data_IF_960720012779
#
_entry.id   IF_960720012779
#
_cell.length_a   1.000
_cell.length_b   1.000
_cell.length_c   1.000
_cell.angle_alpha   90.00
_cell.angle_beta   90.00
_cell.angle_gamma   90.00
#
_symmetry.space_group_name_H-M   'P 1'
#
loop_
_entity.id
_entity.type
_entity.pdbx_description
1 polymer ?
#
# COMPACT_ATOMS: atom_id res chain seq x y z
N UNK A 1 -4.38 29.15 -8.93
CA UNK A 1 -4.87 27.79 -8.45
C UNK A 1 -3.78 27.26 -7.65
N UNK A 2 -4.23 27.04 -6.29
CA UNK A 2 -3.39 26.42 -5.36
C UNK A 2 -3.37 24.54 -5.77
N UNK A 3 -2.05 24.17 -5.74
CA UNK A 3 -2.10 22.57 -6.49
C UNK A 3 -2.99 22.21 -5.02
N UNK A 4 -4.47 21.50 -5.55
CA UNK A 4 -4.62 20.52 -4.76
C UNK A 4 -4.70 19.35 -3.71
N UNK A 5 -3.29 19.10 -4.30
CA UNK A 5 -2.10 17.42 -3.84
C UNK A 5 -1.10 18.19 -3.32
N UNK A 6 -0.97 19.26 -2.92
CA UNK A 6 0.59 19.09 -2.25
C UNK A 6 0.67 18.36 -0.71
N UNK A 7 1.76 17.34 -1.22
CA UNK A 7 2.59 16.73 -0.18
C UNK A 7 3.49 16.29 0.00
N UNK A 8 3.66 15.62 1.40
CA UNK A 8 5.64 15.12 1.32
C UNK A 8 5.55 13.87 1.51
N UNK A 9 6.67 13.11 1.02
CA UNK A 9 6.71 11.44 1.25
C UNK A 9 6.53 11.09 2.35
N UNK A 10 5.39 9.99 2.67
CA UNK A 10 5.38 9.40 4.20
C UNK A 10 4.08 10.10 4.74
N UNK A 11 3.52 11.12 4.07
CA UNK A 11 2.17 12.05 4.68
C UNK A 11 1.17 10.80 3.98
N UNK A 12 -0.11 11.25 4.55
CA UNK A 12 -1.20 10.62 4.50
C UNK A 12 -2.79 11.39 3.81
N UNK A 13 -3.50 11.45 3.69
CA UNK A 13 -4.83 12.19 2.99
C UNK A 13 -5.83 11.27 3.75
N UNK A 14 -6.61 12.27 4.40
CA UNK A 14 -7.95 12.22 5.14
C UNK A 14 -9.14 12.13 4.05
N UNK A 15 -9.76 11.01 3.74
CA UNK A 15 -11.13 10.95 3.20
C UNK A 15 -12.50 10.58 3.62
N UNK A 16 -13.13 11.48 3.79
CA UNK A 16 -14.81 11.28 3.80
C UNK A 16 -15.68 10.56 2.90
N UNK A 17 -16.25 9.58 3.00
CA UNK A 17 -16.96 8.72 2.65
C UNK A 17 -18.12 8.53 3.14
N UNK A 18 -18.74 9.65 4.36
CA UNK A 18 -20.08 9.41 4.75
C UNK A 18 -21.04 9.82 3.80
N UNK A 19 -20.86 10.76 2.73
CA UNK A 19 -21.92 10.85 1.75
C UNK A 19 -22.62 9.56 0.76
N UNK A 20 -21.55 8.27 0.67
CA UNK A 20 -21.66 7.67 0.29
C UNK A 20 -22.00 6.27 0.94
N UNK A 21 -21.57 6.56 2.27
CA UNK A 21 -22.06 4.79 3.31
C UNK A 21 -22.30 5.42 4.08
N UNK A 22 -23.19 6.85 4.20
CA UNK A 22 -23.72 7.36 5.75
C UNK A 22 -25.62 6.80 5.06
N UNK A 23 -26.24 6.12 5.75
CA UNK A 23 -27.38 5.15 5.42
C UNK A 23 -28.56 6.34 6.63
N UNK A 24 -27.87 7.73 7.19
CA UNK A 24 -28.70 8.53 8.25
C UNK A 24 -28.53 7.64 9.42
N UNK A 25 -29.38 8.31 10.44
CA UNK A 25 -29.45 7.95 12.03
C UNK A 25 -30.55 6.76 11.53
N UNK A 26 -29.86 5.45 12.33
CA UNK A 26 -31.22 4.34 12.85
C UNK A 26 -30.94 4.25 14.44
N UNK A 27 -32.33 3.78 15.22
CA UNK A 27 -32.18 3.85 16.28
C UNK A 27 -31.39 2.72 16.90
N UNK A 28 -31.79 1.28 16.46
CA UNK A 28 -31.03 0.25 16.46
C UNK A 28 -30.94 -0.37 15.20
N UNK A 29 -29.70 -0.69 15.14
CA UNK A 29 -28.94 -1.58 13.73
C UNK A 29 -28.91 -3.00 14.37
N UNK A 30 -29.69 -3.56 14.44
CA UNK A 30 -29.43 -5.05 15.07
C UNK A 30 -28.16 -6.00 14.16
N UNK A 31 -28.41 -5.40 12.88
CA UNK A 31 -27.75 -6.38 12.19
C UNK A 31 -26.49 -5.89 11.74
N UNK A 32 -26.06 -4.51 11.97
CA UNK A 32 -24.77 -4.11 12.20
C UNK A 32 -24.64 -2.98 13.21
N UNK A 33 -24.15 -3.38 14.67
CA UNK A 33 -24.39 -2.18 15.60
C UNK A 33 -23.08 -1.39 15.53
N UNK A 34 -22.42 -2.08 14.46
CA UNK A 34 -20.90 -0.95 14.40
C UNK A 34 -20.99 -0.05 13.44
N UNK A 35 -21.89 0.02 12.44
CA UNK A 35 -21.80 0.96 11.55
C UNK A 35 -22.31 1.90 12.04
N UNK A 36 -23.26 2.33 13.36
CA UNK A 36 -23.51 3.21 14.16
C UNK A 36 -22.88 4.37 14.73
N UNK A 37 -21.61 3.91 14.64
CA UNK A 37 -20.63 4.84 15.32
C UNK A 37 -19.28 5.15 14.68
N UNK A 38 -19.73 4.34 13.02
CA UNK A 38 -18.56 4.93 11.94
C UNK A 38 -18.86 6.20 11.64
N UNK A 39 -17.57 7.28 11.55
CA UNK A 39 -17.71 8.18 10.64
C UNK A 39 -17.63 8.59 9.05
N UNK A 40 -17.24 7.73 8.63
CA UNK A 40 -16.71 6.55 7.69
C UNK A 40 -15.39 7.58 6.69
N UNK A 41 -14.83 9.06 8.01
CA UNK A 41 -13.66 9.27 7.72
C UNK A 41 -12.76 8.23 7.83
N UNK A 42 -11.66 8.35 6.57
CA UNK A 42 -10.65 7.53 6.72
C UNK A 42 -9.24 8.16 6.29
N UNK A 43 -8.46 7.47 6.81
CA UNK A 43 -7.07 8.60 6.54
C UNK A 43 -6.04 7.32 6.00
N UNK A 44 -5.66 7.27 4.83
CA UNK A 44 -4.60 6.38 3.66
C UNK A 44 -2.93 7.25 3.69
N UNK A 45 -2.19 6.29 4.10
CA UNK A 45 -0.91 6.67 3.15
C UNK A 45 -0.61 6.88 1.85
N UNK A 46 -0.16 8.19 1.01
CA UNK A 46 0.16 8.58 -0.06
C UNK A 46 0.75 7.75 -0.42
N UNK A 47 1.06 6.60 -1.64
CA UNK A 47 2.01 6.09 -1.97
C UNK A 47 2.27 6.33 -3.11
N UNK A 48 2.24 7.42 -3.61
CA UNK A 48 3.21 7.87 -4.90
C UNK A 48 3.87 8.99 -4.74
N UNK A 49 4.78 9.59 -5.06
CA UNK A 49 5.74 10.59 -4.70
C UNK A 49 5.15 11.74 -4.95
N UNK A 50 5.14 12.75 -4.61
CA UNK A 50 4.71 13.79 -4.78
C UNK A 50 5.27 14.45 -6.19
N UNK A 51 4.45 15.57 -7.20
CA UNK A 51 4.73 16.15 -7.93
C UNK A 51 6.23 16.70 -8.03
N UNK A 52 6.81 17.42 -7.20
CA UNK A 52 7.63 18.14 -6.68
C UNK A 52 8.67 18.19 -5.73
N UNK A 53 10.01 17.74 -5.63
CA UNK A 53 10.57 17.98 -6.94
C UNK A 53 10.22 16.52 -8.08
N UNK A 54 10.43 16.80 -9.40
CA UNK A 54 9.72 15.41 -10.00
C UNK A 54 10.85 14.35 -10.30
N UNK A 55 9.90 13.25 -10.20
CA UNK A 55 10.27 11.64 -9.79
C UNK A 55 9.91 11.29 -11.26
N UNK A 56 11.02 10.41 -11.91
CA UNK A 56 11.39 9.46 -13.42
C UNK A 56 9.97 8.36 -13.10
N UNK A 57 9.44 7.75 -11.72
CA UNK A 57 8.87 6.83 -11.23
C UNK A 57 7.03 7.34 -11.58
N UNK A 58 7.31 8.56 -11.30
CA UNK A 58 5.84 9.08 -11.60
C UNK A 58 5.13 9.22 -12.69
N UNK A 59 3.71 8.38 -12.45
CA UNK A 59 3.25 8.66 -13.93
C UNK A 59 2.30 8.95 -13.65
N UNK A 60 1.54 10.24 -13.08
CA UNK A 60 0.57 11.34 -12.41
C UNK A 60 0.51 12.75 -13.05
N UNK A 61 -0.36 13.31 -13.20
CA UNK A 61 -0.64 14.50 -13.24
C UNK A 61 -0.29 15.43 -12.08
N UNK A 62 -0.01 16.88 -11.91
CA UNK A 62 0.18 17.28 -10.74
C UNK A 62 -0.72 17.29 -9.53
N UNK A 63 -1.69 17.17 -10.01
CA UNK A 63 -3.32 17.16 -9.29
C UNK A 63 -3.95 15.70 -8.38
N UNK A 64 -3.47 14.62 -8.92
CA UNK A 64 -2.79 13.30 -8.77
C UNK A 64 -2.41 12.96 -7.99
N UNK A 65 -2.16 11.81 -7.25
CA UNK A 65 -1.75 10.72 -6.37
C UNK A 65 -2.65 9.63 -5.87
N UNK A 66 -1.94 8.79 -5.24
CA UNK A 66 -2.39 7.55 -4.95
C UNK A 66 -2.12 6.86 -4.04
N UNK A 67 -3.42 5.96 -3.61
CA UNK A 67 -3.33 5.13 -2.52
C UNK A 67 -3.25 3.78 -2.79
N UNK A 68 -2.41 3.23 -2.00
CA UNK A 68 -2.47 1.34 -1.51
C UNK A 68 -3.46 0.91 -0.68
N UNK A 69 -4.40 0.22 -0.44
CA UNK A 69 -5.94 -0.43 0.33
C UNK A 69 -5.38 -1.63 0.59
N UNK A 70 -5.70 -1.74 1.76
CA UNK A 70 -5.89 -3.58 2.37
C UNK A 70 -7.21 -3.23 1.80
N UNK A 71 -7.86 -4.28 1.78
CA UNK A 71 -9.26 -5.01 1.75
C UNK A 71 -9.61 -5.38 3.52
N UNK A 72 -10.03 -4.76 3.82
CA UNK A 72 -10.29 -4.36 5.99
C UNK A 72 -11.31 -3.46 6.12
N UNK A 73 -12.94 -3.90 6.05
CA UNK A 73 -13.91 -2.76 6.77
C UNK A 73 -14.82 -1.90 5.39
N UNK A 74 -15.54 -1.49 6.04
CA UNK A 74 -16.71 -0.77 5.17
C UNK A 74 -16.36 0.48 4.11
N UNK A 75 -15.57 1.16 4.11
CA UNK A 75 -15.05 1.94 3.55
C UNK A 75 -13.97 1.17 2.38
N UNK A 76 -12.95 0.22 2.72
CA UNK A 76 -12.12 0.11 2.04
C UNK A 76 -12.97 -1.60 0.95
N UNK A 77 -13.80 -1.82 1.23
CA UNK A 77 -14.84 -2.65 0.57
C UNK A 77 -15.78 -2.33 -0.42
N UNK A 78 -16.23 -1.10 -0.01
CA UNK A 78 -16.77 0.09 -0.58
C UNK A 78 -15.62 0.19 -1.79
N UNK A 79 -14.73 0.70 -1.81
CA UNK A 79 -13.65 1.41 -2.69
C UNK A 79 -13.15 -0.21 -3.59
N UNK A 80 -13.37 -1.63 -3.27
CA UNK A 80 -13.02 -2.31 -4.00
C UNK A 80 -14.06 -2.59 -4.43
N UNK A 81 -15.66 -2.55 -4.39
CA UNK A 81 -16.80 -2.65 -5.33
C UNK A 81 -16.50 -1.53 -6.82
N UNK A 82 -16.49 -0.37 -6.17
CA UNK A 82 -16.02 0.27 -7.31
C UNK A 82 -14.69 0.01 -8.19
N UNK A 83 -14.00 -0.78 -8.12
CA UNK A 83 -13.09 -1.09 -9.10
C UNK A 83 -13.52 -2.49 -9.71
N UNK A 84 -14.93 -2.81 -9.46
CA UNK A 84 -14.73 -4.19 -10.42
C UNK A 84 -16.44 -3.92 -11.42
N UNK A 85 -16.67 -2.47 -11.31
CA UNK A 85 -17.36 -2.27 -12.45
C UNK A 85 -17.18 -1.75 -13.56
N UNK A 86 -17.14 -2.59 -14.67
CA UNK A 86 -16.68 -2.77 -15.83
C UNK A 86 -16.10 -1.56 -16.79
N UNK A 87 -15.46 -1.32 -17.23
CA UNK A 87 -15.15 0.02 -18.09
C UNK A 87 -13.83 -0.08 -18.30
N UNK A 88 -13.17 -0.26 -19.34
CA UNK A 88 -11.77 -0.08 -19.88
C UNK A 88 -11.16 0.99 -19.97
N UNK A 89 -11.97 2.54 -19.75
CA UNK A 89 -11.46 3.73 -19.58
C UNK A 89 -10.89 4.02 -18.88
N UNK A 90 -10.21 5.02 -18.04
CA UNK A 90 -10.20 5.64 -17.01
C UNK A 90 -11.12 7.14 -16.96
N UNK A 91 -11.39 7.66 -17.80
CA UNK A 91 -12.43 7.94 -17.72
C UNK A 91 -14.27 7.79 -17.10
N UNK A 92 -14.63 6.30 -17.43
CA UNK A 92 -15.52 5.57 -17.47
C UNK A 92 -15.63 5.61 -16.10
N UNK A 93 -14.60 4.81 -15.17
CA UNK A 93 -14.24 4.53 -13.99
C UNK A 93 -14.57 5.75 -12.92
N UNK A 94 -14.08 7.20 -13.48
CA UNK A 94 -14.16 8.30 -12.54
C UNK A 94 -15.94 8.70 -12.07
N UNK A 95 -17.18 8.15 -13.17
CA UNK A 95 -18.21 8.77 -12.72
C UNK A 95 -19.21 8.24 -11.93
N UNK A 96 -18.77 7.70 -10.60
CA UNK A 96 -19.11 7.22 -9.87
C UNK A 96 -19.04 6.97 -8.43
N UNK A 97 -17.76 8.04 -7.99
CA UNK A 97 -16.58 7.88 -6.64
C UNK A 97 -16.65 9.00 -6.73
N UNK A 98 -17.03 9.94 -5.90
CA UNK A 98 -16.86 11.48 -5.29
C UNK A 98 -16.59 11.84 -4.04
N UNK A 99 -15.66 11.83 -2.97
CA UNK A 99 -14.88 11.61 -2.06
C UNK A 99 -14.40 12.95 -1.29
N UNK A 100 -15.01 13.54 -0.45
CA UNK A 100 -14.13 14.47 0.32
C UNK A 100 -12.99 14.43 0.54
N UNK A 101 -11.97 15.06 0.17
CA UNK A 101 -10.70 15.15 0.48
C UNK A 101 -10.66 16.50 1.42
N UNK A 102 -10.29 15.57 2.97
CA UNK A 102 -10.28 17.03 3.98
C UNK A 102 -9.02 17.31 4.58
N UNK A 103 -8.12 16.73 3.74
CA UNK A 103 -6.93 17.30 3.81
C UNK A 103 -5.23 16.10 3.54
N UNK A 104 -4.03 16.90 3.90
CA UNK A 104 -2.86 15.76 3.79
C UNK A 104 -2.10 16.16 5.21
N UNK A 105 -1.37 14.94 5.91
CA UNK A 105 -1.13 15.42 6.97
C UNK A 105 -0.25 13.98 7.63
N UNK A 106 -0.19 14.11 8.28
CA UNK A 106 1.37 13.57 9.43
C UNK A 106 2.97 14.25 8.97
N UNK A 107 3.47 13.99 9.51
CA UNK A 107 5.03 14.21 9.67
C UNK A 107 6.04 12.84 9.41
N UNK A 108 5.95 11.64 9.16
CA UNK A 108 6.23 10.99 9.06
C UNK A 108 7.59 11.17 7.58
N UNK A 109 8.38 10.56 7.30
CA UNK A 109 9.51 10.83 6.54
C UNK A 109 10.42 9.79 6.26
N UNK A 110 10.77 9.23 5.23
CA UNK A 110 11.91 8.23 5.64
C UNK A 110 13.30 9.31 4.38
N UNK A 111 14.04 9.92 5.34
CA UNK A 111 14.77 10.85 4.67
C UNK A 111 16.29 9.84 4.71
N UNK A 112 16.95 9.86 3.70
CA UNK A 112 18.48 9.00 4.02
C UNK A 112 19.61 10.02 4.00
N UNK A 113 20.13 10.90 5.29
CA UNK A 113 21.11 11.64 4.71
C UNK A 113 22.30 10.63 4.54
N UNK A 114 23.65 12.00 4.48
CA UNK A 114 24.76 11.85 3.58
C UNK A 114 25.11 10.57 4.83
N UNK A 115 26.31 9.33 4.11
CA UNK A 115 26.71 8.21 5.15
C UNK A 115 25.34 6.94 5.80
N UNK A 116 24.17 7.54 5.92
CA UNK A 116 23.39 7.01 6.69
C UNK A 116 22.97 5.77 6.08
N UNK A 117 22.44 4.63 6.73
CA UNK A 117 21.84 3.46 6.54
C UNK A 117 20.72 3.51 7.44
N UNK A 118 19.73 3.18 6.26
CA UNK A 118 18.05 3.04 6.94
C UNK A 118 18.04 1.50 6.72
N UNK A 119 17.06 1.11 8.39
CA UNK A 119 16.18 -0.36 8.05
C UNK A 119 15.29 0.43 7.86
N UNK A 120 14.06 -0.22 7.46
CA UNK A 120 12.59 -0.20 6.88
C UNK A 120 11.70 -1.66 7.03
N UNK A 121 11.51 -1.63 8.33
CA UNK A 121 10.46 -3.10 8.46
C UNK A 121 8.80 -2.89 7.95
N UNK A 122 8.20 -3.69 7.37
CA UNK A 122 6.64 -3.24 7.01
C UNK A 122 5.95 -4.89 6.61
N UNK A 123 4.93 -4.81 6.88
CA UNK A 123 3.69 -5.49 7.01
C UNK A 123 2.52 -5.51 5.99
N UNK A 124 2.62 -6.24 4.62
CA UNK A 124 1.22 -5.80 3.49
C UNK A 124 1.49 -4.22 3.31
N UNK A 125 0.25 -3.55 3.22
CA UNK A 125 0.53 -2.68 2.98
C UNK A 125 1.39 -0.98 3.51
N UNK A 126 1.51 -1.60 4.84
CA UNK A 126 2.41 -0.93 5.72
C UNK A 126 3.57 -0.52 5.21
N UNK A 127 4.31 -0.68 4.08
CA UNK A 127 5.33 -0.42 3.42
C UNK A 127 5.00 0.80 2.44
N UNK A 128 3.72 1.57 2.88
CA UNK A 128 3.10 2.33 1.83
C UNK A 128 4.13 3.86 1.93
N UNK A 129 4.49 4.37 3.39
CA UNK A 129 5.32 5.56 3.62
C UNK A 129 6.66 5.49 3.37
N UNK A 130 6.91 4.08 2.98
CA UNK A 130 8.44 4.00 2.41
C UNK A 130 8.18 4.70 0.20
N UNK A 131 7.47 4.17 0.10
CA UNK A 131 6.96 4.05 -1.75
C UNK A 131 7.26 6.04 -1.94
N UNK A 132 6.91 6.85 -1.69
CA UNK A 132 6.77 7.93 -2.11
C UNK A 132 8.37 7.84 -1.99
N UNK A 133 9.32 7.50 -1.52
CA UNK A 133 10.71 7.64 -1.25
C UNK A 133 11.40 7.00 -1.98
N UNK A 134 11.12 6.28 -2.28
CA UNK A 134 12.01 5.16 -3.08
C UNK A 134 13.58 5.68 -4.22
N UNK A 135 12.52 6.75 -5.27
CA UNK A 135 13.01 6.72 -6.49
C UNK A 135 14.81 8.00 -5.66
N UNK A 136 14.67 8.37 -4.49
CA UNK A 136 15.70 9.46 -3.72
C UNK A 136 16.29 8.39 -2.81
N UNK A 137 16.73 7.57 -2.35
CA UNK A 137 17.50 6.25 -1.58
C UNK A 137 18.27 5.66 -2.17
N UNK A 138 19.07 5.61 -1.62
CA UNK A 138 20.46 5.09 -2.08
C UNK A 138 20.22 3.34 -1.48
N UNK A 139 20.26 2.34 -2.03
CA UNK A 139 19.58 0.97 -2.11
C UNK A 139 20.69 0.19 -1.34
N UNK A 140 22.16 0.69 -1.63
CA UNK A 140 23.13 0.14 -1.18
C UNK A 140 22.92 0.21 0.55
N UNK A 141 22.84 1.41 0.93
CA UNK A 141 22.45 1.45 2.38
C UNK A 141 20.96 1.69 2.58
N UNK A 142 20.08 0.72 2.74
CA UNK A 142 18.48 0.36 2.62
C UNK A 142 18.68 -0.75 3.13
N UNK A 143 18.44 -1.38 3.88
CA UNK A 143 17.70 -2.92 4.56
C UNK A 143 16.18 -2.57 4.90
N UNK A 144 15.29 -3.18 3.84
CA UNK A 144 14.73 -3.37 3.95
C UNK A 144 13.82 -4.73 3.96
N UNK A 145 12.97 -4.87 5.21
CA UNK A 145 12.22 -6.44 5.69
C UNK A 145 11.06 -6.09 5.27
N UNK A 146 10.09 -6.93 4.02
CA UNK A 146 8.69 -6.79 4.06
C UNK A 146 8.13 -8.15 4.12
N UNK A 147 7.07 -8.11 4.80
CA UNK A 147 6.26 -9.68 4.76
C UNK A 147 5.15 -9.17 3.78
N UNK A 148 4.39 -10.49 3.49
CA UNK A 148 3.16 -10.35 2.31
C UNK A 148 2.56 -11.55 2.76
N UNK A 149 1.64 -11.37 2.12
CA UNK A 149 0.91 -13.04 2.04
C UNK A 149 0.77 -13.12 0.70
N UNK A 150 0.99 -14.69 0.17
CA UNK A 150 0.99 -14.79 -1.23
C UNK A 150 0.42 -14.22 -2.10
N UNK A 151 -1.16 -13.80 -1.67
CA UNK A 151 -1.83 -13.43 -2.83
C UNK A 151 -1.67 -12.05 -3.11
N UNK A 152 -0.95 -11.34 -2.47
CA UNK A 152 -0.47 -10.02 -2.54
C UNK A 152 1.08 -9.90 -3.10
N UNK A 153 1.47 -11.15 -3.42
CA UNK A 153 3.23 -10.91 -3.82
C UNK A 153 2.82 -9.92 -5.63
N UNK A 154 1.72 -9.81 -6.45
CA UNK A 154 1.48 -9.08 -6.93
C UNK A 154 2.06 -7.46 -6.99
N UNK A 155 1.46 -7.03 -5.68
CA UNK A 155 2.02 -5.53 -5.07
C UNK A 155 3.68 -5.49 -4.81
N UNK A 156 3.89 -6.81 -5.14
CA UNK A 156 5.77 -6.64 -4.96
C UNK A 156 6.46 -6.51 -5.95
N UNK A 157 5.81 -7.39 -7.17
CA UNK A 157 5.79 -7.37 -8.47
C UNK A 157 6.13 -6.08 -9.02
N UNK A 158 4.87 -5.34 -8.43
CA UNK A 158 4.59 -4.05 -8.93
C UNK A 158 5.75 -2.55 -8.61
N UNK A 159 6.01 -3.17 -7.39
CA UNK A 159 7.21 -2.26 -6.68
C UNK A 159 8.61 -2.65 -6.93
N UNK A 160 8.99 -3.73 -7.25
CA UNK A 160 10.08 -3.96 -7.93
C UNK A 160 10.21 -3.95 -8.99
N UNK A 161 9.08 -3.99 -10.05
CA UNK A 161 9.06 -3.09 -11.91
C UNK A 161 9.54 -1.65 -11.92
N UNK A 162 8.86 -1.08 -10.85
CA UNK A 162 9.56 0.47 -11.11
C UNK A 162 10.50 0.91 -9.92
N UNK A 163 11.34 -0.09 -9.29
CA UNK A 163 12.52 0.11 -8.58
C UNK A 163 13.09 -1.46 -8.85
N UNK A 164 13.86 -1.31 -9.74
CA UNK A 164 14.74 -3.28 -9.94
C UNK A 164 15.63 -2.86 -8.92
N UNK A 165 16.34 -2.22 -8.48
CA UNK A 165 17.55 -2.39 -8.01
C UNK A 165 17.27 -2.33 -6.22
N UNK A 166 15.57 -2.33 -6.00
CA UNK A 166 15.39 -2.54 -4.61
C UNK A 166 15.85 -3.98 -4.04
N UNK A 167 15.63 -4.78 -5.14
CA UNK A 167 16.09 -6.11 -4.84
C UNK A 167 16.92 -6.57 -4.24
N UNK A 168 18.30 -5.57 -4.29
CA UNK A 168 19.39 -5.67 -3.02
C UNK A 168 19.58 -5.58 -2.40
N UNK A 169 18.14 -4.35 -1.89
CA UNK A 169 18.04 -4.71 -0.25
C UNK A 169 16.94 -5.09 0.51
N UNK A 170 16.31 -5.71 0.01
CA UNK A 170 15.05 -6.27 0.13
C UNK A 170 15.44 -7.54 0.72
N UNK A 171 14.90 -7.99 2.08
CA UNK A 171 14.32 -9.22 2.64
C UNK A 171 13.18 -9.48 2.45
N UNK A 172 12.29 -10.28 1.37
CA UNK A 172 11.14 -10.55 1.25
C UNK A 172 10.75 -11.93 2.16
N UNK A 173 9.57 -11.81 3.00
CA UNK A 173 9.07 -12.99 3.89
C UNK A 173 7.42 -13.49 3.09
N UNK A 174 7.37 -14.40 2.79
CA UNK A 174 6.03 -14.91 2.23
C UNK A 174 5.51 -15.61 3.17
N UNK A 175 3.91 -15.11 3.42
CA UNK A 175 3.30 -15.95 4.85
C UNK A 175 1.75 -16.46 3.65
N UNK A 176 1.37 -17.28 4.23
CA UNK A 176 0.12 -18.55 3.99
C UNK A 176 0.88 -19.17 2.18
N UNK A 177 1.59 -19.40 1.98
CA UNK A 177 2.33 -20.16 0.95
C UNK A 177 2.00 -21.54 1.28
N UNK A 178 0.69 -22.62 1.22
CA UNK A 178 0.40 -23.73 1.28
C UNK A 178 1.89 -24.72 1.17
N UNK A 179 2.41 -24.44 0.76
CA UNK A 179 3.65 -25.41 -0.19
C UNK A 179 5.08 -24.66 0.06
N UNK A 180 5.70 -24.49 1.39
CA UNK A 180 6.96 -24.07 2.15
C UNK A 180 7.55 -25.20 2.78
N UNK A 181 5.87 -25.77 3.71
CA UNK A 181 6.33 -25.93 4.81
C UNK A 181 6.36 -27.75 4.56
N UNK A 182 5.83 -28.20 3.06
CA UNK A 182 6.14 -29.92 3.21
C UNK A 182 7.33 -29.98 2.57
N UNK A 183 8.48 -28.97 2.04
CA UNK A 183 9.86 -29.49 1.72
C UNK A 183 10.69 -29.92 2.71
N UNK A 184 10.71 -28.92 4.09
CA UNK A 184 11.13 -28.76 5.12
C UNK A 184 11.50 -30.71 5.79
N UNK A 185 10.81 -31.18 5.52
CA UNK A 185 9.98 -32.38 6.04
C UNK A 185 10.89 -33.36 4.90
N UNK A 186 10.89 -33.35 3.92
CA UNK A 186 11.15 -34.35 3.09
C UNK A 186 12.66 -34.02 2.61
N UNK A 187 13.39 -33.05 2.90
CA UNK A 187 14.59 -32.36 2.76
C UNK A 187 16.05 -32.88 3.50
N UNK A 188 15.29 -33.59 4.60
CA UNK A 188 16.25 -34.34 5.50
C UNK A 188 15.90 -35.67 5.17
N UNK A 189 14.98 -36.30 3.97
CA UNK A 189 15.43 -37.90 3.43
C UNK A 189 16.27 -37.89 2.50
N UNK A 190 16.77 -36.59 2.07
CA UNK A 190 17.41 -36.35 0.86
C UNK A 190 18.79 -36.27 1.34
N UNK A 191 19.38 -35.87 2.38
CA UNK A 191 20.33 -35.32 2.58
C UNK A 191 21.33 -36.85 2.73
N UNK A 192 20.50 -37.72 3.24
CA UNK A 192 20.83 -38.72 4.31
C UNK A 192 20.84 -40.12 3.64
N UNK A 193 20.61 -40.69 2.04
CA UNK A 193 20.50 -41.49 1.59
C UNK A 193 22.24 -40.89 0.55
N UNK A 194 22.44 -40.05 0.30
CA UNK A 194 24.03 -39.92 -0.63
C UNK A 194 26.01 -39.94 -0.36
N UNK A 195 25.44 -40.40 1.03
CA UNK A 195 26.75 -40.69 2.12
C UNK A 195 27.02 -41.95 2.66
N UNK A 196 27.11 -43.38 2.08
CA UNK A 196 27.37 -44.29 2.84
C UNK A 196 28.68 -44.78 1.49
N UNK A 197 29.94 -45.03 1.84
CA UNK A 197 30.59 -45.54 0.99
C UNK A 197 30.44 -47.06 0.30
#
# INVERSE_FOLDING_TARGET
MENAATYRPGQYVTLDFSEHLDIGYSHMRDDDPRSLNDDFVRTFTVSSPPGDPPDPVRRLKDDEFEITVRRVGVVTESLFKQQGSEGTDRASRSEGLEVGVKGFGGEFEVQQREGQTIGFIAAGVGITPLLPSLGRLDFSRLILFWTVRVEDLGMVMDVLDQHLDLVKSLKLFITDSVDLQVSAQHMDRLLFEDFNF
#
